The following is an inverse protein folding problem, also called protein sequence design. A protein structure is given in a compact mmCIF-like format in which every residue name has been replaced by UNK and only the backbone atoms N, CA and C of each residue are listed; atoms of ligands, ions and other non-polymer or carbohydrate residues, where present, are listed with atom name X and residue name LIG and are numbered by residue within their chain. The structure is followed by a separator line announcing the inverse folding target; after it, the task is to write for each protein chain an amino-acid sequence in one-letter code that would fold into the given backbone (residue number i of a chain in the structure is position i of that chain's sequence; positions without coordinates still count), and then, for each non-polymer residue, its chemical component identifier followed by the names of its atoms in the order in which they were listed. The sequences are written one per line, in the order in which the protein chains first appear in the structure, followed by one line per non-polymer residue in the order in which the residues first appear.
data_IF_608791301274
#
_entry.id   IF_608791301274
#
_cell.length_a   1.000
_cell.length_b   1.000
_cell.length_c   1.000
_cell.angle_alpha   90.00
_cell.angle_beta   90.00
_cell.angle_gamma   90.00
#
_symmetry.space_group_name_H-M   'P 1'
#
loop_
_entity.id
_entity.type
_entity.pdbx_description
1 polymer ?
#
# COMPACT_ATOMS: atom_id res chain seq x y z
N UNK A 1 0.31 0.94 9.37
CA UNK A 1 1.74 0.89 9.55
C UNK A 1 1.81 1.92 8.26
N UNK A 2 2.85 2.85 8.39
CA UNK A 2 3.37 3.67 7.08
C UNK A 2 4.97 3.26 6.66
N UNK A 3 4.87 3.49 5.55
CA UNK A 3 6.32 3.12 4.44
C UNK A 3 6.36 4.32 3.57
N UNK A 4 8.04 4.82 4.21
CA UNK A 4 8.06 6.24 3.54
C UNK A 4 9.36 5.94 2.59
N UNK A 5 9.65 6.70 1.35
CA UNK A 5 11.00 6.75 1.07
C UNK A 5 11.68 7.89 1.44
N UNK A 6 13.19 7.55 1.64
CA UNK A 6 13.68 8.11 2.38
C UNK A 6 14.32 9.21 0.70
N UNK A 7 14.33 8.69 -0.36
CA UNK A 7 14.88 9.73 -1.77
C UNK A 7 13.38 10.37 -2.29
N UNK A 8 12.16 10.49 -1.80
CA UNK A 8 11.43 11.21 -1.81
C UNK A 8 10.20 11.28 -0.97
N UNK A 9 11.02 12.89 -0.40
CA UNK A 9 10.13 12.90 0.72
C UNK A 9 8.45 13.31 0.20
N UNK A 10 7.64 13.32 1.59
CA UNK A 10 6.42 12.95 0.87
C UNK A 10 5.30 12.28 0.35
N UNK A 11 6.30 11.18 -0.21
CA UNK A 11 5.72 9.94 -0.82
C UNK A 11 5.33 9.31 0.18
N UNK A 12 4.33 8.50 0.97
CA UNK A 12 3.98 7.66 1.78
C UNK A 12 3.11 6.71 1.26
N UNK A 13 3.04 5.42 2.15
CA UNK A 13 2.61 4.70 1.63
C UNK A 13 1.94 4.35 3.15
N UNK A 14 0.50 4.12 3.48
CA UNK A 14 0.18 3.79 4.83
C UNK A 14 -0.71 2.84 4.33
N UNK A 15 -0.81 1.54 5.16
CA UNK A 15 -1.05 0.50 5.10
C UNK A 15 -1.97 0.52 6.50
N UNK A 16 -3.98 0.51 6.00
CA UNK A 16 -4.31 0.09 7.11
C UNK A 16 -4.72 -0.87 7.15
N UNK A 17 -4.51 -1.47 8.51
CA UNK A 17 -4.71 -3.27 9.25
C UNK A 17 -6.29 -2.69 10.14
N UNK A 18 -7.48 -3.47 9.68
CA UNK A 18 -8.58 -3.53 10.26
C UNK A 18 -9.01 -4.78 10.99
N UNK A 19 -9.04 -5.28 12.05
CA UNK A 19 -9.45 -6.90 12.53
C UNK A 19 -10.93 -6.41 12.81
N UNK A 20 -11.69 -7.85 11.30
CA UNK A 20 -12.92 -8.01 11.06
C UNK A 20 -13.62 -9.51 12.12
N UNK A 21 -14.20 -9.27 12.88
CA UNK A 21 -15.17 -10.34 13.49
C UNK A 21 -16.32 -10.34 13.41
N UNK A 22 -16.50 -11.42 12.61
CA UNK A 22 -17.83 -11.85 12.32
C UNK A 22 -19.09 -12.35 13.41
N UNK A 23 -20.08 -12.49 13.12
CA UNK A 23 -21.24 -13.46 14.33
C UNK A 23 -20.96 -14.66 14.33
N UNK A 24 -20.41 -15.47 14.08
CA UNK A 24 -19.41 -16.62 14.36
C UNK A 24 -18.21 -16.61 15.34
N UNK A 25 -17.61 -15.45 15.36
CA UNK A 25 -16.68 -15.10 16.05
C UNK A 25 -15.25 -15.62 15.30
N UNK A 26 -15.06 -15.68 14.20
CA UNK A 26 -14.15 -15.28 13.22
C UNK A 26 -13.31 -14.76 12.85
N UNK A 27 -12.03 -14.47 13.34
CA UNK A 27 -11.40 -13.05 13.33
C UNK A 27 -10.54 -13.12 11.92
N UNK A 28 -10.36 -12.24 11.28
CA UNK A 28 -10.44 -12.33 9.80
C UNK A 28 -9.30 -11.08 9.73
N UNK A 29 -7.76 -10.53 9.67
CA UNK A 29 -7.75 -9.35 9.11
C UNK A 29 -7.94 -9.06 7.53
N UNK A 30 -8.30 -7.28 7.74
CA UNK A 30 -8.32 -6.88 6.30
C UNK A 30 -6.81 -5.73 6.31
N UNK A 31 -6.27 -5.64 5.46
CA UNK A 31 -5.39 -5.03 4.94
C UNK A 31 -5.97 -3.94 3.89
N UNK A 32 -5.67 -2.71 3.53
CA UNK A 32 -5.82 -1.66 2.59
C UNK A 32 -4.33 -0.57 2.85
N UNK A 33 -4.75 -0.12 1.53
CA UNK A 33 -3.64 1.13 1.30
C UNK A 33 -4.08 2.26 1.03
N UNK A 34 -3.47 3.19 1.51
CA UNK A 34 -3.65 4.86 1.13
C UNK A 34 -2.35 5.20 1.12
N UNK A 35 -2.32 5.79 -0.25
CA UNK A 35 -1.51 6.63 -1.14
C UNK A 35 -1.76 7.94 -0.23
N UNK A 36 -0.30 8.87 -0.03
CA UNK A 36 -0.11 9.71 -0.07
C UNK A 36 1.09 10.50 -0.57
N UNK A 37 0.80 11.24 -1.62
CA UNK A 37 1.61 11.77 -2.26
C UNK A 37 1.63 13.53 -2.45
N UNK A 38 2.96 14.38 -2.41
CA UNK A 38 3.03 15.80 -3.16
C UNK A 38 1.71 16.15 -4.04
N UNK A 39 1.04 17.18 -4.00
CA UNK A 39 0.02 17.78 -5.18
C UNK A 39 0.74 18.08 -5.96
N UNK A 40 2.12 18.60 -6.43
CA UNK A 40 2.46 18.75 -7.61
C UNK A 40 2.89 17.38 -8.02
N UNK A 41 3.28 16.35 -7.70
CA UNK A 41 3.19 14.90 -7.66
C UNK A 41 1.68 14.15 -8.47
N UNK A 42 0.54 14.97 -7.83
CA UNK A 42 -1.02 14.19 -8.48
C UNK A 42 -1.14 14.50 -9.06
N UNK A 43 -0.90 16.08 -9.74
CA UNK A 43 -0.89 16.67 -11.39
C UNK A 43 0.01 16.29 -12.08
N UNK A 44 1.14 14.98 -11.97
CA UNK A 44 1.60 14.37 -13.10
C UNK A 44 1.20 13.25 -12.68
N UNK A 45 0.24 12.75 -12.43
CA UNK A 45 -0.62 11.35 -12.59
C UNK A 45 -1.30 10.90 -13.35
N UNK A 46 -1.42 11.15 -14.86
CA UNK A 46 -1.74 10.97 -16.11
C UNK A 46 -2.82 9.79 -15.97
N UNK A 47 -2.08 8.86 -15.83
CA UNK A 47 -2.71 7.34 -15.76
C UNK A 47 -3.64 6.88 -14.05
N UNK A 48 -3.74 7.97 -13.38
CA UNK A 48 -4.62 7.77 -11.88
C UNK A 48 -4.19 6.48 -11.35
N UNK A 49 -2.81 6.19 -11.30
CA UNK A 49 -1.70 4.98 -11.11
C UNK A 49 -2.14 5.24 -9.06
N UNK A 50 -2.56 6.56 -8.40
CA UNK A 50 -2.60 6.52 -6.88
C UNK A 50 -4.18 6.52 -6.95
N UNK A 51 -4.83 5.97 -7.87
CA UNK A 51 -6.51 5.66 -7.80
C UNK A 51 -6.62 4.33 -7.52
N UNK A 52 -5.76 3.92 -8.38
CA UNK A 52 -5.93 2.15 -8.60
C UNK A 52 -5.09 1.68 -7.54
N UNK A 53 -4.12 2.13 -7.35
CA UNK A 53 -2.69 1.41 -5.78
C UNK A 53 -3.31 0.60 -4.80
N UNK A 54 -4.64 1.36 -4.51
CA UNK A 54 -5.41 0.23 -3.14
C UNK A 54 -6.22 -0.93 -3.87
N UNK A 55 -6.75 -1.18 -4.81
CA UNK A 55 -7.10 -2.22 -5.80
C UNK A 55 -5.59 -3.03 -6.03
N UNK A 56 -5.03 -2.29 -6.51
CA UNK A 56 -3.61 -3.26 -6.87
C UNK A 56 -2.75 -3.90 -5.83
N UNK A 57 -3.29 -3.40 -4.72
CA UNK A 57 -2.73 -3.76 -3.55
C UNK A 57 -3.32 -5.05 -2.98
N UNK A 58 -4.70 -4.88 -3.18
CA UNK A 58 -5.35 -6.06 -2.75
C UNK A 58 -5.84 -7.09 -3.51
N UNK A 59 -5.26 -7.05 -4.70
CA UNK A 59 -4.92 -7.91 -5.47
C UNK A 59 -3.21 -8.83 -5.17
N UNK A 60 -2.56 -8.30 -4.82
CA UNK A 60 -1.17 -8.67 -4.60
C UNK A 60 -1.30 -9.18 -3.29
N UNK A 61 -2.00 -8.68 -2.30
CA UNK A 61 -2.25 -9.86 -1.13
C UNK A 61 -2.99 -10.87 -1.24
N UNK A 62 -3.91 -10.97 -2.28
CA UNK A 62 -4.77 -12.08 -2.48
C UNK A 62 -3.75 -13.48 -3.01
N UNK A 63 -2.58 -12.67 -4.07
CA UNK A 63 -1.86 -13.38 -5.16
C UNK A 63 -0.76 -13.87 -4.07
N UNK A 64 0.28 -13.00 -3.38
CA UNK A 64 1.25 -13.29 -2.43
C UNK A 64 0.56 -13.76 -1.42
N UNK A 65 -0.16 -13.25 -0.51
CA UNK A 65 -0.52 -13.42 0.98
C UNK A 65 0.01 -12.01 1.60
N UNK A 66 0.08 -11.53 2.99
CA UNK A 66 0.34 -10.32 3.28
C UNK A 66 1.53 -10.33 4.01
N UNK A 67 2.98 -11.18 3.95
CA UNK A 67 4.03 -11.02 4.16
C UNK A 67 4.64 -10.35 3.13
N UNK A 68 4.73 -11.91 2.02
CA UNK A 68 4.83 -11.11 0.43
C UNK A 68 4.79 -9.79 0.11
N UNK A 69 3.33 -9.76 0.21
CA UNK A 69 3.12 -8.46 -0.27
C UNK A 69 3.46 -7.02 0.13
N UNK A 70 4.08 -6.98 1.76
CA UNK A 70 4.33 -6.04 2.74
C UNK A 70 5.94 -6.11 1.75
N UNK A 71 6.81 -7.04 1.86
CA UNK A 71 8.06 -6.81 1.59
C UNK A 71 7.74 -6.61 0.21
N UNK A 72 7.40 -6.85 -0.84
CA UNK A 72 7.26 -6.16 -2.09
C UNK A 72 6.90 -4.70 -2.43
N UNK A 73 5.99 -4.35 -1.44
CA UNK A 73 5.95 -2.73 -1.48
C UNK A 73 7.16 -1.76 -0.58
N UNK A 74 7.48 -2.72 0.05
CA UNK A 74 8.81 -1.79 1.31
C UNK A 74 10.28 -2.29 -0.23
N UNK A 75 10.60 -3.02 -0.66
CA UNK A 75 11.53 -3.17 -1.79
C UNK A 75 11.13 -2.43 -2.75
N UNK A 76 9.84 -2.28 -3.30
CA UNK A 76 9.61 -0.79 -4.41
C UNK A 76 9.97 0.64 -3.92
N UNK A 77 9.54 0.71 -2.42
CA UNK A 77 10.17 2.16 -1.95
C UNK A 77 11.20 2.25 -1.52
N UNK A 78 11.83 1.20 -0.92
CA UNK A 78 12.83 1.92 -0.19
C UNK A 78 13.96 1.02 -1.22
N UNK A 79 13.81 0.20 -2.43
CA UNK A 79 14.79 -0.23 -3.46
C UNK A 79 15.69 1.12 -3.68
N UNK A 80 17.25 0.85 -3.46
CA UNK A 80 18.14 2.11 -3.93
C UNK A 80 17.87 1.26 -5.85
N UNK A 81 17.94 2.60 -6.40
CA UNK A 81 17.58 2.36 -7.91
C UNK A 81 19.54 2.45 -7.76
N UNK A 82 20.05 1.07 -8.19
CA UNK A 82 21.67 1.31 -8.88
C UNK A 82 21.53 2.20 -10.39
#
# INVERSE_FOLDING_TARGET
MEIRSARRPGFELVIVWRIQIDEEGKVSPKLDLLTKVPQRALELDKNRVLETAPQSFRTLLEALGIEAALESLIKLLCAEND
#
